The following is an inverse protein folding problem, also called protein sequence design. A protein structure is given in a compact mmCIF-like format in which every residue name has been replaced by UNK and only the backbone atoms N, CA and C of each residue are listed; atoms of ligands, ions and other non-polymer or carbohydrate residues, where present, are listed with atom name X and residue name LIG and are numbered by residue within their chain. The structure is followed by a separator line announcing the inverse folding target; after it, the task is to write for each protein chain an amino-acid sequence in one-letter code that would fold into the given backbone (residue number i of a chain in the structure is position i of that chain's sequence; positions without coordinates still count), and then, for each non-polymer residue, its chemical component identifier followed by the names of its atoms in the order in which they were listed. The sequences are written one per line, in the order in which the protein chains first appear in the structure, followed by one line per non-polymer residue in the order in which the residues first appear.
data_IF_165046975604
#
_entry.id   IF_165046975604
#
_cell.length_a   1.000
_cell.length_b   1.000
_cell.length_c   1.000
_cell.angle_alpha   90.00
_cell.angle_beta   90.00
_cell.angle_gamma   90.00
#
_symmetry.space_group_name_H-M   'P 1'
#
loop_
_entity.id
_entity.type
_entity.pdbx_description
1 polymer ?
#
# COMPACT_ATOMS: atom_id res chain seq x y z
N UNK A 1 22.42 -44.34 49.62
CA UNK A 1 22.59 -43.27 49.08
C UNK A 1 23.28 -42.51 47.95
N UNK A 2 23.99 -43.71 47.26
CA UNK A 2 24.38 -43.09 46.23
C UNK A 2 23.10 -42.91 44.67
N UNK A 3 22.26 -43.36 44.91
CA UNK A 3 20.83 -42.77 43.72
C UNK A 3 20.60 -41.89 44.28
N UNK A 4 20.39 -40.94 45.02
CA UNK A 4 19.82 -39.80 45.64
C UNK A 4 20.83 -38.83 45.07
N UNK A 5 21.95 -39.04 44.94
CA UNK A 5 22.89 -38.14 44.24
C UNK A 5 22.71 -38.19 42.88
N UNK A 6 22.70 -38.94 42.19
CA UNK A 6 22.38 -39.26 40.58
C UNK A 6 20.94 -37.89 40.32
N UNK A 7 20.04 -38.33 41.29
CA UNK A 7 18.60 -37.94 40.73
C UNK A 7 18.85 -36.02 41.14
N UNK A 8 19.81 -35.62 42.43
CA UNK A 8 19.92 -34.31 42.41
C UNK A 8 20.87 -33.54 41.11
N UNK A 9 21.75 -34.39 41.06
CA UNK A 9 22.54 -33.51 39.68
C UNK A 9 21.73 -33.59 38.19
N UNK A 10 21.10 -34.98 38.24
CA UNK A 10 19.73 -34.70 37.02
C UNK A 10 18.82 -33.36 37.26
N UNK A 11 18.45 -33.16 38.14
CA UNK A 11 17.07 -32.26 38.22
C UNK A 11 18.10 -31.16 38.57
N UNK A 12 19.37 -30.61 38.70
CA UNK A 12 20.18 -29.66 38.71
C UNK A 12 20.70 -29.29 36.91
N UNK A 13 21.11 -30.15 36.80
CA UNK A 13 21.44 -29.59 35.59
C UNK A 13 19.71 -29.55 34.26
N UNK A 14 19.06 -30.03 34.45
CA UNK A 14 17.73 -29.92 33.63
C UNK A 14 17.19 -28.31 33.86
N UNK A 15 16.91 -28.35 35.60
CA UNK A 15 16.73 -26.21 35.84
C UNK A 15 18.02 -25.75 35.42
N UNK A 16 19.12 -25.96 35.18
CA UNK A 16 20.30 -25.23 34.63
C UNK A 16 19.76 -24.95 32.99
N UNK A 17 19.58 -26.37 32.49
CA UNK A 17 19.18 -26.24 31.17
C UNK A 17 17.82 -25.25 30.92
N UNK A 18 17.19 -25.20 31.70
CA UNK A 18 15.54 -24.95 31.87
C UNK A 18 15.99 -22.92 31.98
N UNK A 19 16.53 -22.71 33.02
CA UNK A 19 17.24 -21.45 33.86
C UNK A 19 17.92 -20.67 31.94
N UNK A 20 18.67 -21.47 31.36
CA UNK A 20 19.91 -21.09 30.35
C UNK A 20 18.71 -21.15 28.61
N UNK A 21 17.93 -21.90 28.73
CA UNK A 21 17.01 -21.74 27.61
C UNK A 21 15.83 -20.74 27.88
N UNK A 22 15.40 -19.95 29.12
CA UNK A 22 14.98 -18.64 29.44
C UNK A 22 15.54 -17.89 28.96
N UNK A 23 17.04 -17.89 29.53
CA UNK A 23 17.69 -16.68 29.08
C UNK A 23 18.15 -16.35 27.79
N UNK A 24 17.95 -17.08 26.93
CA UNK A 24 17.68 -16.21 25.45
C UNK A 24 16.35 -15.34 25.28
N UNK A 25 16.41 -14.73 26.43
CA UNK A 25 15.38 -13.83 26.11
C UNK A 25 15.36 -13.04 24.69
N UNK A 26 14.64 -12.77 24.01
CA UNK A 26 14.46 -12.74 23.03
C UNK A 26 15.06 -10.71 22.86
N UNK A 27 16.89 -11.32 22.46
CA UNK A 27 17.82 -9.82 22.43
C UNK A 27 16.96 -8.73 21.45
N UNK A 28 16.51 -8.07 21.80
CA UNK A 28 15.43 -6.66 21.47
C UNK A 28 16.58 -6.16 20.80
N UNK A 29 16.18 -6.24 19.04
CA UNK A 29 16.95 -4.72 18.21
C UNK A 29 16.60 -3.70 18.36
N UNK A 30 17.46 -2.73 18.83
CA UNK A 30 17.29 -1.25 19.54
C UNK A 30 17.54 -0.81 17.87
N UNK A 31 16.61 -0.24 17.37
CA UNK A 31 16.93 0.71 16.07
C UNK A 31 16.86 1.98 16.06
N UNK A 32 16.28 2.92 17.16
CA UNK A 32 16.05 3.96 17.37
C UNK A 32 16.14 5.07 18.41
N UNK A 33 16.87 4.23 19.32
CA UNK A 33 17.09 4.85 20.80
C UNK A 33 18.15 5.86 20.87
N UNK A 34 18.71 6.35 20.09
CA UNK A 34 19.36 7.68 20.20
C UNK A 34 19.02 8.08 18.50
N UNK A 35 19.06 9.11 18.80
CA UNK A 35 19.53 10.04 17.56
C UNK A 35 20.34 10.50 17.54
N UNK A 36 21.46 9.36 17.45
CA UNK A 36 22.74 10.10 17.91
C UNK A 36 23.41 9.54 16.43
N UNK A 37 23.97 10.19 15.89
CA UNK A 37 24.43 10.48 14.40
C UNK A 37 25.26 9.46 14.40
N UNK A 38 24.10 8.23 13.42
CA UNK A 38 24.85 6.97 12.78
C UNK A 38 26.25 7.74 11.82
N UNK A 39 27.11 7.63 12.29
CA UNK A 39 28.27 7.84 11.36
C UNK A 39 28.75 6.40 11.12
N UNK A 40 28.08 5.81 10.28
CA UNK A 40 28.60 4.12 9.72
C UNK A 40 27.83 4.25 8.18
N UNK A 41 28.71 3.47 7.94
CA UNK A 41 28.26 3.81 6.35
C UNK A 41 26.85 3.32 6.12
N UNK A 42 26.19 3.76 5.38
CA UNK A 42 24.28 3.43 4.59
C UNK A 42 24.46 1.80 4.66
N UNK A 43 25.13 1.24 4.34
CA UNK A 43 24.85 0.03 3.53
C UNK A 43 24.81 -0.92 4.90
N UNK A 44 25.53 -0.88 6.23
CA UNK A 44 25.11 -1.92 7.42
C UNK A 44 23.77 -1.79 7.75
N UNK A 45 23.00 -0.50 8.17
CA UNK A 45 21.69 -0.40 8.45
C UNK A 45 20.93 -1.02 7.44
N UNK A 46 21.03 -0.58 6.03
CA UNK A 46 19.98 -1.55 5.34
C UNK A 46 20.32 -3.04 5.40
N UNK A 47 21.29 -4.02 5.33
CA UNK A 47 21.76 -4.74 5.43
C UNK A 47 21.55 -5.71 6.60
N UNK A 48 21.08 -4.52 8.23
CA UNK A 48 20.70 -5.31 9.06
C UNK A 48 18.93 -5.12 9.33
N UNK A 49 18.31 -4.21 8.61
CA UNK A 49 16.81 -4.01 8.68
C UNK A 49 16.54 -5.22 7.80
N UNK A 50 17.58 -5.34 6.80
CA UNK A 50 16.97 -6.85 5.96
C UNK A 50 17.08 -8.13 6.57
N UNK A 51 17.74 -8.10 7.65
CA UNK A 51 17.90 -9.42 8.62
C UNK A 51 17.01 -9.48 9.98
N UNK A 52 16.06 -9.03 10.09
CA UNK A 52 15.23 -8.60 11.45
C UNK A 52 14.01 -9.95 11.61
N UNK A 53 13.74 -10.62 9.77
CA UNK A 53 13.09 -11.56 10.90
C UNK A 53 12.87 -12.71 11.72
N UNK A 54 11.98 -12.53 12.49
CA UNK A 54 12.48 -13.76 13.91
C UNK A 54 12.36 -13.40 14.60
N UNK A 55 12.89 -11.92 14.53
CA UNK A 55 13.51 -10.72 15.86
C UNK A 55 12.95 -9.79 16.42
N UNK A 56 13.37 -9.12 17.29
CA UNK A 56 12.11 -7.96 18.26
C UNK A 56 12.82 -6.96 18.22
N UNK A 57 11.78 -6.14 17.54
CA UNK A 57 12.41 -4.86 17.44
C UNK A 57 11.99 -3.76 18.20
N UNK A 58 12.95 -2.59 18.80
CA UNK A 58 12.44 -1.91 20.31
C UNK A 58 12.32 -0.81 19.35
N UNK A 59 11.58 0.25 19.22
CA UNK A 59 11.25 1.55 18.61
C UNK A 59 11.56 2.23 19.88
N UNK A 60 11.60 4.06 19.11
CA UNK A 60 11.87 5.33 19.82
C UNK A 60 10.96 4.96 21.21
N UNK A 61 9.74 4.70 20.50
CA UNK A 61 8.60 5.14 21.77
C UNK A 61 8.61 4.17 22.91
N UNK A 62 9.97 3.07 22.75
CA UNK A 62 9.54 1.66 23.79
C UNK A 62 9.04 0.92 23.78
N UNK A 63 7.99 0.92 22.32
CA UNK A 63 7.49 -0.13 21.91
C UNK A 63 8.37 -1.26 20.89
N UNK A 64 7.87 -2.44 21.65
CA UNK A 64 8.52 -2.98 20.94
C UNK A 64 7.34 -4.27 19.76
N UNK A 65 8.11 -4.93 19.07
CA UNK A 65 7.56 -5.55 17.87
C UNK A 65 8.38 -6.66 17.54
N UNK A 66 7.28 -7.93 17.99
CA UNK A 66 8.03 -9.25 16.69
C UNK A 66 8.04 -9.25 15.69
N UNK A 67 9.05 -9.50 14.87
CA UNK A 67 8.96 -9.87 13.30
C UNK A 67 8.75 -11.30 12.74
N UNK A 68 7.77 -11.61 12.10
CA UNK A 68 7.48 -12.66 11.37
C UNK A 68 8.37 -12.76 10.29
N UNK A 69 8.01 -13.24 9.29
CA UNK A 69 8.44 -13.63 8.06
C UNK A 69 8.59 -12.43 7.08
N UNK A 70 9.83 -12.29 6.11
CA UNK A 70 9.97 -11.07 5.24
C UNK A 70 9.22 -11.49 3.69
N UNK A 71 8.45 -10.22 3.93
CA UNK A 71 7.63 -10.48 2.74
C UNK A 71 7.90 -9.73 1.34
N UNK A 72 8.56 -8.83 1.39
CA UNK A 72 9.15 -8.14 0.53
C UNK A 72 10.10 -7.01 0.76
N UNK A 73 10.37 -6.20 -0.55
CA UNK A 73 11.07 -5.20 0.15
C UNK A 73 11.61 -4.42 -1.33
N UNK A 74 11.14 -2.85 -1.10
CA UNK A 74 11.14 -2.28 -1.85
C UNK A 74 12.45 -0.93 -1.99
N UNK A 75 12.65 0.22 -2.83
CA UNK A 75 13.69 1.02 -2.70
C UNK A 75 13.61 1.74 -1.08
N UNK A 76 12.57 1.77 -0.59
CA UNK A 76 12.33 2.64 0.21
C UNK A 76 11.90 1.98 1.53
N UNK A 77 11.50 0.99 1.97
CA UNK A 77 10.97 0.34 2.68
C UNK A 77 11.31 -1.28 2.65
N UNK A 78 11.23 -2.08 4.05
CA UNK A 78 10.66 -3.59 3.53
C UNK A 78 9.58 -3.92 4.65
N UNK A 79 9.01 -5.08 3.79
CA UNK A 79 7.68 -5.45 4.74
C UNK A 79 8.04 -6.92 5.29
N UNK A 80 7.72 -6.84 6.63
CA UNK A 80 7.54 -8.21 7.81
C UNK A 80 6.05 -8.71 8.42
N UNK A 81 5.66 -9.41 8.06
CA UNK A 81 4.71 -10.42 8.96
C UNK A 81 4.64 -9.53 10.35
N UNK A 82 3.49 -9.18 11.37
CA UNK A 82 4.10 -9.53 12.45
C UNK A 82 3.19 -10.99 13.15
N UNK A 83 4.68 -11.06 13.64
CA UNK A 83 4.58 -12.69 14.82
C UNK A 83 3.41 -13.06 15.47
N UNK A 84 3.08 -11.72 15.83
CA UNK A 84 1.81 -11.94 17.34
C UNK A 84 0.67 -11.25 16.33
N UNK A 85 0.68 -11.01 15.38
CA UNK A 85 -0.59 -10.78 14.31
C UNK A 85 -0.20 -11.38 12.73
N UNK A 86 -0.22 -12.35 12.52
CA UNK A 86 -0.54 -12.49 11.02
C UNK A 86 -1.41 -11.71 9.89
N UNK A 87 -2.02 -11.40 10.33
CA UNK A 87 -3.15 -10.39 9.36
C UNK A 87 -2.66 -9.33 9.12
N UNK A 88 -1.35 -8.91 9.79
CA UNK A 88 -0.95 -7.84 10.19
C UNK A 88 0.43 -7.80 9.58
N UNK A 89 1.14 -6.67 8.71
CA UNK A 89 2.54 -6.33 8.49
C UNK A 89 2.99 -4.92 8.84
N UNK A 90 4.25 -4.84 9.15
CA UNK A 90 5.24 -3.84 9.43
C UNK A 90 5.74 -3.46 8.34
N UNK A 91 5.77 -1.84 8.06
CA UNK A 91 6.69 -1.19 6.97
C UNK A 91 7.84 -0.83 7.69
N UNK A 92 9.02 -1.11 7.39
CA UNK A 92 9.93 -0.54 8.05
C UNK A 92 10.86 0.35 7.00
N UNK A 93 11.38 1.87 7.64
CA UNK A 93 12.10 2.49 6.39
C UNK A 93 13.69 1.47 6.25
N UNK A 94 14.13 1.52 5.19
CA UNK A 94 15.36 0.74 4.50
C UNK A 94 16.59 1.83 4.84
N UNK A 95 16.32 3.01 4.23
CA UNK A 95 17.67 3.82 4.37
C UNK A 95 17.21 4.97 5.59
N UNK A 96 18.50 6.16 5.82
CA UNK A 96 18.23 7.04 6.15
C UNK A 96 17.87 8.14 5.69
N UNK A 97 18.17 7.72 4.47
CA UNK A 97 16.82 9.25 3.56
C UNK A 97 15.80 8.90 3.60
N UNK A 98 15.25 7.94 3.58
CA UNK A 98 13.19 7.34 3.77
C UNK A 98 13.43 7.88 5.31
N UNK A 99 13.99 8.11 5.98
CA UNK A 99 13.79 8.51 7.21
C UNK A 99 13.63 9.72 7.21
N UNK A 100 14.45 10.57 6.27
CA UNK A 100 14.79 11.98 6.36
C UNK A 100 13.68 12.35 5.22
N UNK A 101 13.42 11.71 4.40
CA UNK A 101 12.29 12.45 3.38
C UNK A 101 11.10 11.94 3.80
N UNK A 102 10.36 11.28 4.90
CA UNK A 102 9.49 11.40 5.87
C UNK A 102 8.34 10.48 5.22
N UNK A 103 9.17 8.96 3.97
CA UNK A 103 8.25 8.35 3.18
C UNK A 103 6.96 7.86 3.74
N UNK A 104 7.45 6.88 4.87
CA UNK A 104 6.37 6.49 6.05
C UNK A 104 5.24 7.63 6.76
N UNK A 105 5.75 8.70 6.58
CA UNK A 105 4.71 9.95 7.18
C UNK A 105 3.91 10.45 5.95
N UNK A 106 4.43 10.56 4.82
CA UNK A 106 3.72 10.68 3.50
C UNK A 106 2.55 9.56 3.40
N UNK A 107 2.56 8.50 3.39
CA UNK A 107 2.30 7.40 3.03
C UNK A 107 0.94 7.84 4.59
N UNK A 108 1.46 8.02 5.19
CA UNK A 108 0.58 8.34 6.89
C UNK A 108 -0.95 9.56 6.00
N UNK A 109 -0.17 10.49 5.88
CA UNK A 109 -1.14 11.78 5.26
C UNK A 109 -2.04 11.15 4.50
N UNK A 110 -1.30 10.38 2.78
CA UNK A 110 -1.85 10.20 1.63
C UNK A 110 -2.96 9.19 2.55
N UNK A 111 -2.97 8.00 3.39
CA UNK A 111 -3.91 7.21 4.20
C UNK A 111 -5.38 8.17 4.30
N UNK A 112 -4.67 9.27 5.01
CA UNK A 112 -6.15 9.95 5.83
C UNK A 112 -7.02 10.69 4.65
N UNK A 113 -6.50 10.99 3.28
CA UNK A 113 -6.93 11.70 2.39
C UNK A 113 -7.88 10.62 1.85
N UNK A 114 -7.47 9.35 1.51
CA UNK A 114 -7.67 8.39 0.64
C UNK A 114 -8.61 7.33 1.20
N UNK A 115 -8.94 7.54 2.42
CA UNK A 115 -10.11 7.20 3.44
C UNK A 115 -10.98 7.72 3.65
N UNK A 116 -10.67 9.12 3.42
CA UNK A 116 -11.85 10.20 3.46
C UNK A 116 -12.65 10.10 2.38
N UNK A 117 -12.34 9.74 1.08
CA UNK A 117 -12.70 9.68 -0.07
C UNK A 117 -13.25 7.91 -0.25
N UNK A 118 -13.16 7.17 0.86
CA UNK A 118 -13.39 5.98 0.88
C UNK A 118 -12.67 5.51 -0.58
N UNK A 119 -11.36 5.59 -0.95
CA UNK A 119 -10.74 4.92 -1.85
C UNK A 119 -9.93 3.49 -1.13
N UNK A 120 -10.04 2.72 -2.14
CA UNK A 120 -9.75 1.10 -1.47
C UNK A 120 -8.07 1.05 -0.99
N UNK A 121 -7.62 1.71 -0.20
CA UNK A 121 -6.58 0.93 0.21
C UNK A 121 -6.46 0.63 1.63
N UNK A 122 -4.96 -0.40 1.55
CA UNK A 122 -4.82 -1.36 2.48
C UNK A 122 -5.22 -0.21 4.07
N UNK A 123 -5.77 -1.38 5.00
CA UNK A 123 -5.94 -0.37 6.36
C UNK A 123 -4.66 0.00 6.70
N UNK A 124 -4.60 1.17 7.57
CA UNK A 124 -3.49 1.35 8.18
C UNK A 124 -3.67 1.26 9.89
N UNK A 125 -2.88 0.55 10.77
CA UNK A 125 -3.42 0.54 12.10
C UNK A 125 -2.88 1.64 12.95
N UNK A 126 -1.36 1.43 12.70
CA UNK A 126 -0.67 2.16 13.43
C UNK A 126 0.23 2.84 12.62
N UNK A 127 1.56 4.19 13.64
CA UNK A 127 2.37 4.95 12.78
C UNK A 127 3.20 5.54 13.64
N UNK A 128 4.29 4.90 13.96
CA UNK A 128 5.11 5.70 14.53
C UNK A 128 5.69 6.52 13.13
N UNK A 129 5.72 7.99 13.08
CA UNK A 129 6.40 8.95 12.18
C UNK A 129 7.79 8.85 11.88
N UNK A 130 8.20 8.54 10.49
CA UNK A 130 9.45 7.63 10.11
C UNK A 130 10.20 6.24 10.65
N UNK A 131 9.82 5.81 11.32
CA UNK A 131 10.40 4.28 11.82
C UNK A 131 9.17 3.29 11.10
N UNK A 132 8.31 3.60 11.45
CA UNK A 132 7.16 2.15 10.85
C UNK A 132 5.73 2.86 10.79
N UNK A 133 5.38 2.07 9.82
CA UNK A 133 3.60 1.61 9.62
C UNK A 133 3.16 0.31 9.88
N UNK A 134 2.43 0.25 10.39
CA UNK A 134 1.48 -1.46 11.05
C UNK A 134 0.33 -0.81 9.73
N UNK A 135 0.49 -1.71 8.61
CA UNK A 135 -1.13 -2.41 7.61
C UNK A 135 -1.30 -3.21 7.81
N UNK A 136 -2.56 -3.46 7.23
CA UNK A 136 -3.34 -4.63 6.61
C UNK A 136 -2.40 -5.62 5.74
N UNK A 137 -2.38 -6.98 6.37
CA UNK A 137 -1.72 -7.84 5.25
C UNK A 137 -2.92 -8.43 4.20
N UNK A 138 -2.90 -8.09 3.02
CA UNK A 138 -2.93 -8.65 1.63
C UNK A 138 -2.95 -9.98 1.31
N UNK A 139 -3.67 -10.78 1.04
CA UNK A 139 -3.08 -12.49 0.57
C UNK A 139 -4.12 -13.44 0.66
N UNK A 140 -4.38 -14.00 -0.46
CA UNK A 140 -3.17 -14.24 -1.93
C UNK A 140 -4.13 -12.91 -2.72
N UNK A 141 -3.04 -12.51 -3.84
CA UNK A 141 -3.52 -11.19 -4.41
C UNK A 141 -2.74 -11.39 -5.82
N UNK A 142 -3.69 -10.82 -7.05
CA UNK A 142 -3.37 -11.14 -8.07
C UNK A 142 -2.99 -9.40 -8.26
N UNK A 143 -1.33 -9.25 -8.91
CA UNK A 143 -1.53 -8.03 -9.62
C UNK A 143 -2.42 -7.30 -10.47
N UNK A 144 -2.19 -5.99 -11.16
CA UNK A 144 -2.88 -5.16 -12.02
C UNK A 144 -2.10 -5.61 -13.45
N UNK A 145 -1.32 -5.56 -13.67
CA UNK A 145 -0.44 -6.13 -14.85
C UNK A 145 -0.18 -8.04 -15.11
N UNK A 146 -0.45 -8.34 -14.12
CA UNK A 146 -0.68 -9.68 -14.39
C UNK A 146 -2.71 -10.05 -14.67
N UNK A 147 -3.26 -9.33 -14.37
CA UNK A 147 -4.47 -9.47 -14.71
C UNK A 147 -5.04 -8.87 -16.26
N UNK A 148 -3.93 -7.91 -16.37
CA UNK A 148 -3.86 -7.54 -17.88
C UNK A 148 -2.85 -8.17 -18.68
N UNK A 149 -1.97 -8.90 -18.57
CA UNK A 149 -1.53 -10.34 -19.14
C UNK A 149 -1.98 -10.96 -19.54
N UNK A 150 -3.07 -11.48 -18.67
CA UNK A 150 -4.18 -12.73 -18.61
C UNK A 150 -5.12 -12.27 -20.11
N UNK A 151 -6.01 -11.03 -19.58
CA UNK A 151 -7.29 -10.68 -20.94
C UNK A 151 -5.93 -10.56 -22.17
N UNK A 152 -4.93 -9.56 -22.30
CA UNK A 152 -4.16 -9.88 -23.25
C UNK A 152 -4.30 -11.27 -24.02
N UNK A 153 -4.18 -12.57 -23.30
CA UNK A 153 -3.66 -13.65 -23.62
C UNK A 153 -2.11 -14.18 -23.54
N UNK A 154 -1.47 -13.37 -23.01
CA UNK A 154 -0.34 -13.41 -22.52
C UNK A 154 0.42 -14.21 -20.96
N UNK A 155 0.93 -15.12 -21.60
CA UNK A 155 1.34 -16.56 -20.29
C UNK A 155 1.75 -15.51 -19.05
N UNK A 156 1.54 -16.13 -17.78
CA UNK A 156 1.50 -15.21 -16.44
C UNK A 156 3.07 -16.22 -16.10
N UNK A 157 3.96 -15.61 -16.08
CA UNK A 157 5.15 -16.44 -15.48
C UNK A 157 5.05 -16.36 -13.80
N UNK A 158 5.46 -17.54 -13.37
CA UNK A 158 5.92 -17.96 -11.68
C UNK A 158 4.48 -17.46 -10.97
N UNK A 159 3.29 -18.14 -11.06
CA UNK A 159 2.11 -17.46 -10.26
C UNK A 159 1.47 -18.71 -10.37
N UNK A 160 1.12 -19.07 -9.06
CA UNK A 160 0.37 -20.46 -7.84
C UNK A 160 -1.68 -20.07 -8.24
N UNK A 161 -1.74 -19.16 -9.05
CA UNK A 161 -3.19 -18.75 -9.62
C UNK A 161 -3.44 -18.95 -10.60
N UNK A 162 -4.18 -19.72 -10.96
CA UNK A 162 -4.48 -19.57 -12.64
C UNK A 162 -6.31 -18.41 -12.39
N UNK A 163 -6.27 -17.74 -13.42
CA UNK A 163 -7.42 -16.84 -13.55
C UNK A 163 -7.81 -17.31 -14.90
N UNK A 164 -9.29 -17.89 -13.89
CA UNK A 164 -10.41 -18.88 -14.83
C UNK A 164 -11.77 -17.21 -15.48
N UNK A 165 -12.12 -17.72 -16.09
CA UNK A 165 -13.41 -16.60 -16.67
C UNK A 165 -14.60 -16.23 -15.68
N UNK A 166 -14.84 -17.13 -14.56
CA UNK A 166 -15.31 -16.77 -13.52
C UNK A 166 -14.67 -15.85 -12.49
N UNK A 167 -13.44 -15.81 -12.48
CA UNK A 167 -12.16 -14.93 -11.31
C UNK A 167 -12.12 -14.04 -12.25
N UNK A 168 -12.15 -13.43 -13.84
CA UNK A 168 -11.73 -12.78 -14.74
C UNK A 168 -12.88 -11.57 -14.50
N UNK A 169 -14.23 -12.45 -14.53
CA UNK A 169 -15.31 -11.56 -13.92
C UNK A 169 -15.78 -10.80 -13.06
N UNK A 170 -15.05 -11.59 -11.67
CA UNK A 170 -15.36 -11.06 -10.77
C UNK A 170 -14.42 -9.45 -10.31
N UNK A 171 -12.82 -9.44 -10.69
CA UNK A 171 -12.26 -8.94 -10.83
C UNK A 171 -12.46 -7.41 -11.68
N UNK A 172 -13.18 -7.84 -12.98
CA UNK A 172 -13.96 -6.98 -13.80
C UNK A 172 -14.57 -5.97 -12.54
N UNK A 173 -15.84 -6.68 -12.72
CA UNK A 173 -16.68 -6.13 -11.88
C UNK A 173 -16.40 -4.88 -10.35
N UNK A 174 -15.36 -5.86 -9.55
CA UNK A 174 -14.53 -4.85 -8.70
C UNK A 174 -13.79 -3.89 -9.04
N UNK A 175 -13.61 -4.16 -10.28
CA UNK A 175 -12.34 -2.39 -10.87
C UNK A 175 -13.29 -1.92 -11.42
N UNK A 176 -14.73 -1.95 -11.79
CA UNK A 176 -15.62 -1.18 -12.15
C UNK A 176 -15.88 -0.34 -10.55
N UNK A 177 -16.05 -0.60 -9.38
CA UNK A 177 -16.21 -0.07 -7.96
C UNK A 177 -15.41 0.43 -7.79
N UNK A 178 -13.66 -0.07 -7.90
CA UNK A 178 -12.56 0.29 -7.54
C UNK A 178 -12.70 2.11 -8.29
N UNK A 179 -12.89 2.02 -9.89
CA UNK A 179 -12.87 2.98 -10.32
C UNK A 179 -13.81 4.20 -9.74
N UNK A 180 -14.90 3.55 -9.83
CA UNK A 180 -15.87 4.52 -9.14
C UNK A 180 -15.60 5.28 -7.87
N UNK A 181 -15.34 4.19 -7.20
CA UNK A 181 -14.30 4.61 -5.78
C UNK A 181 -13.19 5.79 -5.68
N UNK A 182 -12.38 5.78 -6.37
CA UNK A 182 -11.58 6.84 -6.90
C UNK A 182 -11.72 7.91 -8.11
N UNK A 183 -12.81 8.02 -8.17
CA UNK A 183 -12.55 9.23 -9.54
C UNK A 183 -12.57 10.77 -8.92
N UNK A 184 -12.44 10.94 -7.21
CA UNK A 184 -12.60 12.19 -6.82
C UNK A 184 -10.35 12.45 -7.28
N UNK A 185 -10.05 11.33 -7.77
CA UNK A 185 -8.53 11.21 -7.42
C UNK A 185 -8.06 11.68 -9.15
N UNK A 186 -7.28 13.07 -10.02
CA UNK A 186 -7.14 12.65 -10.73
C UNK A 186 -5.21 12.34 -10.29
N UNK A 187 -4.42 12.24 -9.79
CA UNK A 187 -3.59 11.54 -9.31
C UNK A 187 -3.31 10.80 -7.98
N UNK A 188 -2.84 9.99 -7.96
CA UNK A 188 -2.37 9.45 -6.66
C UNK A 188 -0.77 9.15 -6.54
N UNK A 189 -0.03 9.29 -5.87
CA UNK A 189 1.10 10.05 -5.77
C UNK A 189 1.69 8.31 -5.92
N UNK A 190 3.22 8.30 -6.60
CA UNK A 190 3.80 7.37 -6.77
C UNK A 190 2.96 6.16 -7.11
N UNK A 191 2.23 6.42 -7.72
CA UNK A 191 0.69 5.07 -8.22
C UNK A 191 1.81 4.51 -9.47
N UNK A 192 1.83 3.37 -9.26
CA UNK A 192 2.68 2.14 -10.30
C UNK A 192 1.57 0.80 -10.02
N UNK A 193 1.18 0.12 -11.61
CA UNK A 193 0.70 -0.62 -11.88
C UNK A 193 0.51 -2.24 -11.24
N UNK A 194 1.97 -2.25 -10.71
CA UNK A 194 2.29 -2.95 -9.36
C UNK A 194 1.46 -2.88 -7.96
N UNK A 195 1.07 -1.53 -7.98
CA UNK A 195 0.86 -1.05 -6.54
C UNK A 195 -0.82 -1.44 -6.48
N UNK A 196 -1.34 -1.88 -7.46
CA UNK A 196 -2.87 -2.19 -7.56
C UNK A 196 -3.38 -3.92 -7.93
N UNK A 197 -3.78 -4.27 -6.32
CA UNK A 197 -3.49 -5.77 -6.72
C UNK A 197 -4.96 -6.02 -5.93
N UNK A 198 -5.09 -7.28 -6.64
CA UNK A 198 -6.82 -7.87 -6.65
C UNK A 198 -6.47 -8.93 -5.31
N UNK A 199 -6.79 -8.11 -4.23
CA UNK A 199 -7.35 -8.71 -3.10
C UNK A 199 -7.99 -10.28 -3.35
N UNK A 200 -7.37 -11.85 -3.50
CA UNK A 200 -8.49 -12.78 -3.62
C UNK A 200 -9.57 -12.73 -2.08
N UNK A 201 -8.92 -12.58 -1.15
CA UNK A 201 -9.92 -13.11 0.00
C UNK A 201 -10.76 -11.70 -0.01
N UNK A 202 -10.74 -11.04 -0.03
CA UNK A 202 -11.63 -10.26 -0.01
C UNK A 202 -12.45 -9.86 -1.08
N UNK A 203 -12.42 -10.27 -2.59
CA UNK A 203 -12.59 -9.80 -3.72
C UNK A 203 -12.84 -8.56 -4.02
N UNK A 204 -11.50 -8.09 -3.57
CA UNK A 204 -11.89 -6.29 -4.18
C UNK A 204 -10.55 -5.85 -4.81
N UNK A 205 -9.93 -5.09 -5.38
CA UNK A 205 -8.93 -4.30 -5.82
C UNK A 205 -8.27 -2.95 -4.21
N UNK A 206 -7.26 -3.03 -4.33
CA UNK A 206 -6.43 -2.02 -3.52
C UNK A 206 -5.78 -1.96 -3.70
N UNK A 207 -5.40 -0.19 -2.94
CA UNK A 207 -3.92 0.00 -3.38
C UNK A 207 -2.75 -0.42 -2.58
N UNK A 208 -2.11 -0.86 -2.90
CA UNK A 208 -0.58 -1.30 -1.94
C UNK A 208 0.25 -0.14 -2.52
N UNK A 209 0.59 0.49 -1.09
CA UNK A 209 1.50 2.06 -1.23
C UNK A 209 1.43 3.16 -2.33
N UNK A 210 1.50 4.32 -1.39
CA UNK A 210 1.40 5.78 -2.01
C UNK A 210 2.26 6.42 -0.82
N UNK A 211 2.06 7.93 -1.83
CA UNK A 211 2.86 9.16 -1.33
C UNK A 211 1.79 9.93 -0.85
N UNK A 212 1.66 11.21 -0.30
CA UNK A 212 1.29 12.01 0.21
C UNK A 212 1.00 13.14 -1.47
N UNK A 213 1.50 12.91 -2.55
CA UNK A 213 0.81 13.39 -3.59
C UNK A 213 -0.39 12.73 -3.70
N UNK A 214 -0.68 13.90 -4.52
CA UNK A 214 -2.26 13.27 -4.47
C UNK A 214 -3.32 14.75 -5.58
N UNK A 215 -4.11 14.50 -6.42
CA UNK A 215 -4.63 15.49 -7.16
C UNK A 215 -5.94 15.02 -7.24
N UNK A 216 -6.96 16.39 -6.93
CA UNK A 216 -8.50 16.21 -6.99
C UNK A 216 -8.67 15.94 -7.98
N UNK A 217 -9.97 15.68 -8.99
CA UNK A 217 -10.28 15.18 -10.17
C UNK A 217 -11.38 16.89 -10.02
N UNK A 218 -11.69 17.21 -8.69
CA UNK A 218 -12.69 18.52 -9.11
C UNK A 218 -11.36 20.05 -8.24
N UNK A 219 -11.88 20.79 -8.82
CA UNK A 219 -11.23 22.26 -7.85
C UNK A 219 -12.20 23.50 -7.85
N UNK A 220 -12.49 23.97 -6.84
CA UNK A 220 -13.15 25.34 -6.52
C UNK A 220 -12.72 26.21 -7.14
N UNK A 221 -13.80 26.83 -8.74
CA UNK A 221 -13.64 28.02 -9.03
C UNK A 221 -14.79 29.07 -8.38
N UNK A 222 -14.41 29.81 -8.10
CA UNK A 222 -15.57 31.30 -8.02
C UNK A 222 -16.79 30.89 -7.19
N UNK A 223 -16.55 30.13 -6.02
CA UNK A 223 -17.28 29.12 -5.23
C UNK A 223 -18.14 28.09 -5.61
N UNK A 224 -18.09 27.96 -6.78
CA UNK A 224 -18.46 26.70 -7.66
C UNK A 224 -17.31 25.49 -7.92
N UNK A 225 -17.72 24.15 -7.75
CA UNK A 225 -17.28 23.29 -7.61
C UNK A 225 -17.08 22.90 -9.24
N UNK A 226 -15.86 22.49 -9.82
CA UNK A 226 -16.04 22.11 -11.56
C UNK A 226 -14.62 20.77 -11.61
N UNK A 227 -14.98 20.06 -12.52
CA UNK A 227 -14.05 18.98 -13.28
C UNK A 227 -13.09 19.34 -13.51
N UNK A 228 -11.61 19.10 -13.47
CA UNK A 228 -10.64 19.71 -13.54
C UNK A 228 -9.96 18.65 -14.97
N UNK A 229 -9.58 19.31 -15.98
CA UNK A 229 -9.71 18.90 -17.36
C UNK A 229 -8.61 17.57 -17.97
N UNK A 230 -7.82 16.94 -16.47
CA UNK A 230 -6.75 16.14 -16.75
C UNK A 230 -7.36 14.87 -16.69
N UNK A 231 -6.65 14.01 -17.09
CA UNK A 231 -6.89 12.68 -17.21
C UNK A 231 -6.82 12.28 -15.83
N UNK A 232 -7.58 11.04 -15.15
CA UNK A 232 -7.88 10.73 -14.37
C UNK A 232 -7.15 9.62 -13.76
N UNK A 233 -6.40 9.37 -12.22
CA UNK A 233 -5.08 8.15 -12.10
C UNK A 233 -5.02 7.31 -12.63
N UNK A 234 -6.51 6.65 -13.23
CA UNK A 234 -6.86 5.52 -13.77
C UNK A 234 -6.74 5.55 -15.73
N UNK A 235 -6.74 6.86 -15.92
CA UNK A 235 -6.72 7.28 -17.51
C UNK A 235 -5.13 7.09 -17.93
N UNK A 236 -4.53 7.59 -16.88
CA UNK A 236 -3.25 7.68 -17.14
C UNK A 236 -2.59 6.42 -16.65
N UNK A 237 -3.08 5.73 -16.16
CA UNK A 237 -2.48 3.95 -15.84
C UNK A 237 -2.69 3.13 -17.17
N UNK A 238 -3.76 3.51 -17.88
CA UNK A 238 -3.82 2.89 -19.33
C UNK A 238 -3.03 3.53 -20.11
N UNK A 239 -2.87 5.07 -20.06
CA UNK A 239 -1.92 5.67 -21.28
C UNK A 239 -0.80 5.04 -21.01
N UNK A 240 -0.09 5.14 -20.07
CA UNK A 240 1.28 4.52 -19.63
C UNK A 240 1.57 3.61 -20.39
N UNK A 241 0.72 2.44 -19.60
CA UNK A 241 1.27 0.74 -20.26
C UNK A 241 0.59 0.61 -21.53
N UNK A 242 0.13 1.25 -22.22
CA UNK A 242 -1.08 0.80 -23.36
C UNK A 242 -0.69 2.00 -24.48
N UNK A 243 0.21 3.18 -24.36
CA UNK A 243 -0.12 4.03 -25.05
C UNK A 243 -1.16 4.47 -25.61
N UNK A 244 -2.31 4.66 -24.67
CA UNK A 244 -3.65 4.88 -25.41
C UNK A 244 -3.95 6.66 -25.24
N UNK A 245 -4.09 6.83 -26.29
CA UNK A 245 -4.40 8.71 -26.38
C UNK A 245 -6.28 8.27 -26.28
N UNK A 246 -6.26 8.48 -25.19
CA UNK A 246 -7.96 9.16 -24.93
C UNK A 246 -8.63 9.94 -25.87
N UNK A 247 -8.18 10.83 -26.63
CA UNK A 247 -8.29 11.52 -27.33
C UNK A 247 -9.27 11.14 -28.96
N UNK A 248 -8.59 9.41 -28.93
CA UNK A 248 -8.84 9.35 -29.87
C UNK A 248 -10.28 8.46 -29.99
N UNK A 249 -11.08 8.37 -30.86
CA UNK A 249 -12.42 8.18 -30.78
C UNK A 249 -12.47 6.04 -31.42
N UNK A 250 -13.29 5.74 -31.12
CA UNK A 250 -13.58 4.26 -31.00
C UNK A 250 -12.74 3.79 -32.60
N UNK A 251 -12.86 4.99 -33.82
CA UNK A 251 -11.94 4.78 -34.76
C UNK A 251 -10.29 4.95 -34.78
N UNK A 252 -10.50 5.45 -34.23
CA UNK A 252 -8.68 5.76 -33.70
C UNK A 252 -8.07 4.46 -33.62
N UNK A 253 -8.82 4.51 -32.92
CA UNK A 253 -8.45 2.84 -31.74
C UNK A 253 -7.64 1.42 -32.56
N UNK A 254 -8.12 1.68 -33.76
CA UNK A 254 -7.60 0.32 -34.97
C UNK A 254 -6.71 0.27 -35.64
N UNK A 255 -6.04 1.62 -35.35
CA UNK A 255 -4.44 1.77 -36.42
C UNK A 255 -3.50 1.71 -34.63
N UNK A 256 -3.55 1.35 -33.53
CA UNK A 256 -2.65 1.38 -32.32
C UNK A 256 -2.62 0.09 -32.07
N UNK A 257 -1.49 -0.21 -31.22
CA UNK A 257 -1.15 -1.66 -30.77
C UNK A 257 -2.06 -1.99 -29.71
N UNK A 258 -3.31 -1.27 -29.47
CA UNK A 258 -4.88 -1.28 -28.86
C UNK A 258 -5.29 -2.24 -29.71
N UNK A 259 -5.47 -2.24 -31.04
CA UNK A 259 -5.87 -2.96 -32.25
C UNK A 259 -5.83 -4.96 -31.82
N UNK A 260 -4.82 -4.99 -30.67
CA UNK A 260 -4.66 -6.43 -30.47
C UNK A 260 -5.33 -6.61 -29.13
N UNK A 261 -5.74 -5.46 -28.33
CA UNK A 261 -6.52 -5.92 -27.31
C UNK A 261 -7.95 -6.52 -27.79
N UNK A 262 -8.20 -7.56 -26.83
CA UNK A 262 -9.47 -8.21 -26.94
C UNK A 262 -10.80 -7.27 -26.81
N UNK A 263 -11.81 -7.38 -27.70
CA UNK A 263 -13.19 -6.48 -27.33
C UNK A 263 -13.39 -6.57 -26.07
N UNK A 264 -13.69 -7.89 -24.96
CA UNK A 264 -13.90 -7.56 -23.66
C UNK A 264 -13.27 -6.54 -22.90
N UNK A 265 -12.14 -6.43 -23.08
CA UNK A 265 -10.78 -5.10 -22.55
C UNK A 265 -11.14 -4.48 -23.06
N UNK A 266 -11.56 -4.07 -24.12
CA UNK A 266 -12.26 -2.20 -24.54
C UNK A 266 -13.32 -2.20 -23.79
N UNK A 267 -14.13 -2.96 -23.66
CA UNK A 267 -16.04 -2.71 -22.86
C UNK A 267 -15.45 -2.56 -21.61
N UNK A 268 -14.51 -3.39 -21.13
CA UNK A 268 -14.31 -2.91 -19.82
C UNK A 268 -13.22 -1.75 -19.59
N UNK A 269 -12.36 -0.99 -20.54
CA UNK A 269 -11.79 0.28 -20.40
C UNK A 269 -12.94 1.38 -20.59
N UNK A 270 -13.93 1.53 -21.60
CA UNK A 270 -15.14 2.43 -21.76
C UNK A 270 -15.60 2.30 -20.51
N UNK A 271 -16.11 1.26 -19.39
CA UNK A 271 -17.35 1.04 -18.59
C UNK A 271 -16.68 1.73 -17.35
N UNK A 272 -15.56 1.24 -17.17
CA UNK A 272 -14.70 2.16 -16.08
C UNK A 272 -14.21 3.63 -16.08
N UNK A 273 -14.10 4.19 -17.70
CA UNK A 273 -14.23 5.66 -17.84
C UNK A 273 -15.18 6.51 -17.75
N UNK A 274 -16.34 5.68 -18.13
CA UNK A 274 -17.81 6.26 -17.82
C UNK A 274 -18.43 6.17 -16.39
N UNK A 275 -17.58 5.13 -15.43
CA UNK A 275 -18.34 5.23 -14.55
C UNK A 275 -17.38 5.82 -13.48
N UNK A 276 -16.47 6.00 -13.62
CA UNK A 276 -14.87 7.24 -13.70
C UNK A 276 -16.11 8.90 -13.56
N UNK A 277 -15.95 8.88 -15.17
CA UNK A 277 -17.47 10.63 -15.24
C UNK A 277 -18.51 10.27 -14.59
N UNK A 278 -19.29 9.30 -14.23
CA UNK A 278 -20.33 9.80 -13.60
C UNK A 278 -20.59 9.84 -12.04
N UNK A 279 -19.69 8.94 -11.47
CA UNK A 279 -18.90 9.49 -9.77
C UNK A 279 -18.46 10.32 -9.71
N UNK A 280 -17.74 11.44 -10.53
CA UNK A 280 -17.15 12.58 -10.37
C UNK A 280 -17.98 13.48 -10.55
N UNK A 281 -19.38 13.54 -11.65
CA UNK A 281 -20.28 14.74 -11.69
C UNK A 281 -21.17 14.08 -10.50
N UNK A 282 -21.33 13.25 -9.46
CA UNK A 282 -22.00 13.73 -8.46
C UNK A 282 -21.05 13.84 -7.43
N UNK A 283 -19.86 13.24 -7.43
CA UNK A 283 -19.06 14.23 -6.80
C UNK A 283 -19.24 15.93 -6.68
N UNK A 284 -19.45 16.52 -7.64
CA UNK A 284 -19.42 17.94 -8.02
C UNK A 284 -20.91 18.29 -7.64
N UNK A 285 -22.03 17.26 -7.69
CA UNK A 285 -23.31 17.75 -7.52
C UNK A 285 -23.38 17.96 -5.87
N UNK A 286 -22.82 17.01 -5.11
CA UNK A 286 -22.97 16.80 -3.95
C UNK A 286 -21.97 18.00 -3.29
N UNK A 287 -20.91 18.29 -3.72
CA UNK A 287 -20.14 19.60 -3.05
C UNK A 287 -20.69 21.04 -3.40
N UNK A 288 -21.37 21.24 -4.66
CA UNK A 288 -22.78 22.16 -4.72
C UNK A 288 -23.42 22.35 -3.84
N UNK A 289 -24.38 20.92 -3.63
CA UNK A 289 -25.57 20.98 -2.81
C UNK A 289 -25.06 21.25 -1.30
N UNK A 290 -23.94 20.87 -0.71
CA UNK A 290 -23.63 21.43 0.79
C UNK A 290 -22.55 22.56 1.05
N UNK A 291 -22.82 23.70 0.16
CA UNK A 291 -22.14 24.95 0.34
C UNK A 291 -21.12 24.83 0.76
N UNK A 292 -19.92 23.59 0.61
CA UNK A 292 -18.77 23.38 0.75
C UNK A 292 -17.94 24.26 0.28
N UNK A 293 -17.61 25.65 0.36
CA UNK A 293 -16.51 26.51 0.17
C UNK A 293 -15.00 25.24 0.28
N UNK A 294 -14.38 25.07 -0.17
CA UNK A 294 -12.80 24.25 -0.22
C UNK A 294 -12.00 25.17 1.46
N UNK A 295 -12.10 24.57 2.31
CA UNK A 295 -11.34 25.38 3.72
C UNK A 295 -10.14 25.57 3.09
N UNK A 296 -9.78 27.06 3.33
CA UNK A 296 -8.32 27.66 2.71
C UNK A 296 -7.31 26.48 3.04
N UNK A 297 -6.26 26.81 2.07
CA UNK A 297 -4.75 25.81 2.39
C UNK A 297 -4.63 25.91 4.19
N UNK A 298 -4.95 27.10 4.50
CA UNK A 298 -4.49 27.09 6.01
C UNK A 298 -5.43 26.91 6.86
N UNK A 299 -6.75 26.67 6.96
CA UNK A 299 -7.76 25.98 7.43
C UNK A 299 -7.66 23.94 7.19
N UNK A 300 -6.84 23.67 5.99
CA UNK A 300 -6.45 22.07 6.41
C UNK A 300 -5.39 22.07 7.17
N UNK A 301 -4.43 22.70 6.91
CA UNK A 301 -3.19 22.79 7.57
C UNK A 301 -3.53 23.17 9.39
N UNK A 302 -4.37 23.82 9.78
CA UNK A 302 -5.00 24.33 10.90
C UNK A 302 -5.88 22.78 11.96
N UNK A 303 -6.18 21.99 11.07
CA UNK A 303 -7.21 21.05 11.30
C UNK A 303 -6.53 20.07 11.42
N UNK A 304 -5.35 19.55 10.73
CA UNK A 304 -4.23 18.63 10.99
C UNK A 304 -3.09 19.24 12.12
N UNK A 305 -3.20 20.08 12.82
CA UNK A 305 -2.31 20.61 14.10
C UNK A 305 -0.83 20.87 13.77
N UNK A 306 -0.88 21.16 12.24
CA UNK A 306 0.67 21.72 11.25
C UNK A 306 0.59 23.30 11.72
N UNK A 307 1.19 23.28 13.24
CA UNK A 307 1.40 25.01 12.85
C UNK A 307 2.77 25.36 12.26
N UNK A 308 2.04 26.41 11.57
CA UNK A 308 3.08 26.85 10.91
C UNK A 308 4.53 27.95 11.74
#
# INVERSE_FOLDING_TARGET
MKSMLRARHLLFGALLFLASASAFGDEAVRLFRNRLPVIGPMKEYDSQVQKLAGKTVEFSNGKKLKLGERLGSGKTTVIYELADDPTKVVRLALNRESLSENYLKSTWNGYSVLKQYDAPVVQLFENLSGEYVIAERVGPMISFDNFFKHLDGRALSDWDVTIDDELARKMTRAFETFAGKTAAFNGIGDFYDDQLVYDLKNERWVILDWTSGYRLSIKEVRGTWEAVPELSALARLFRRDFSINISETAEGLKCSPIARLSPEFLALCDNALRTVERARLALIEKFNASGFRQPSRNCILRFFGVRS
#
